data_IF_753487365415
#
_entry.id   IF_753487365415
#
_cell.length_a   1.000
_cell.length_b   1.000
_cell.length_c   1.000
_cell.angle_alpha   90.00
_cell.angle_beta   90.00
_cell.angle_gamma   90.00
#
_symmetry.space_group_name_H-M   'P 1'
#
loop_
_entity.id
_entity.type
_entity.pdbx_description
1 polymer ?
#
# COMPACT_ATOMS: atom_id res chain seq x y z
N UNK A 1 30.47 -19.38 8.37
CA UNK A 1 29.01 -18.37 7.76
C UNK A 1 29.92 -17.91 6.88
N UNK A 2 29.18 -17.73 5.74
CA UNK A 2 29.41 -17.59 4.60
C UNK A 2 29.06 -16.10 4.33
N UNK A 3 30.29 -15.23 3.30
CA UNK A 3 30.64 -13.72 3.37
C UNK A 3 29.20 -13.45 2.63
N UNK A 4 28.38 -14.26 1.73
CA UNK A 4 26.87 -13.55 1.18
C UNK A 4 25.72 -13.84 1.87
N UNK A 5 26.22 -14.57 3.48
CA UNK A 5 25.11 -14.65 4.30
C UNK A 5 24.85 -13.18 5.17
N UNK A 6 26.48 -13.01 5.58
CA UNK A 6 26.22 -11.67 6.00
C UNK A 6 26.24 -10.87 5.74
N UNK A 7 26.32 -10.31 4.21
CA UNK A 7 25.92 -9.25 3.09
C UNK A 7 24.72 -9.06 3.51
N UNK A 8 23.72 -10.29 2.95
CA UNK A 8 22.48 -10.14 3.59
C UNK A 8 21.45 -10.01 4.30
N UNK A 9 22.02 -10.51 5.63
CA UNK A 9 21.51 -9.82 7.17
C UNK A 9 21.79 -8.53 7.30
N UNK A 10 23.17 -7.94 6.46
CA UNK A 10 23.23 -6.69 6.60
C UNK A 10 22.36 -5.06 6.17
N UNK A 11 22.29 -5.59 4.47
CA UNK A 11 21.32 -5.34 3.61
C UNK A 11 19.82 -5.43 4.29
N UNK A 12 19.37 -6.64 4.92
CA UNK A 12 18.23 -6.57 5.85
C UNK A 12 18.23 -5.84 6.48
N UNK A 13 19.36 -5.94 7.44
CA UNK A 13 19.06 -4.66 9.10
C UNK A 13 19.33 -3.39 8.48
N UNK A 14 19.23 -2.74 6.60
CA UNK A 14 19.21 -1.59 6.36
C UNK A 14 17.84 -0.75 7.43
N UNK A 15 18.50 0.28 8.38
CA UNK A 15 16.91 1.08 8.87
C UNK A 15 15.84 1.66 8.13
N UNK A 16 16.12 1.48 6.14
CA UNK A 16 14.81 1.64 5.39
C UNK A 16 14.13 0.66 5.33
N UNK A 17 14.56 -0.70 5.38
CA UNK A 17 14.03 -1.61 5.07
C UNK A 17 13.48 -2.23 6.40
N UNK A 18 14.28 -2.09 8.06
CA UNK A 18 13.37 -2.06 8.96
C UNK A 18 12.28 -1.03 9.06
N UNK A 19 12.14 -0.12 8.82
CA UNK A 19 11.39 1.33 8.63
C UNK A 19 9.79 0.77 7.73
N UNK A 20 10.72 0.03 6.97
CA UNK A 20 9.18 -0.63 6.17
C UNK A 20 8.53 -1.47 6.60
N UNK A 21 9.48 -2.78 7.09
CA UNK A 21 8.73 -3.57 7.56
C UNK A 21 7.78 -3.52 8.74
N UNK A 22 8.51 -2.55 9.53
CA UNK A 22 7.32 -1.99 10.27
C UNK A 22 6.20 -1.37 10.17
N UNK A 23 6.44 -0.65 9.00
CA UNK A 23 4.82 -0.05 8.99
C UNK A 23 3.80 -0.87 8.24
N UNK A 24 4.47 -1.74 7.55
CA UNK A 24 3.34 -3.02 6.76
C UNK A 24 3.13 -3.53 7.92
N UNK A 25 3.83 -4.20 9.25
CA UNK A 25 3.26 -4.79 10.14
C UNK A 25 2.37 -3.99 10.75
N UNK A 26 2.36 -3.31 11.02
CA UNK A 26 1.46 -1.66 12.04
C UNK A 26 -0.06 -1.45 10.92
N UNK A 27 0.39 -1.58 9.68
CA UNK A 27 -1.26 -1.36 8.75
C UNK A 27 -1.59 -2.71 8.79
N UNK A 28 -1.23 -3.73 8.50
CA UNK A 28 -1.64 -4.83 8.16
C UNK A 28 -2.35 -5.28 9.78
N UNK A 29 -1.37 -5.16 10.81
CA UNK A 29 -2.26 -5.39 12.35
C UNK A 29 -3.96 -4.24 13.29
N UNK A 30 -3.41 -3.15 11.74
CA UNK A 30 -4.96 -2.35 12.15
C UNK A 30 -6.34 -3.02 11.47
N UNK A 31 -5.79 -3.07 10.28
CA UNK A 31 -6.49 -3.86 8.76
C UNK A 31 -7.31 -5.33 9.10
N UNK A 32 -6.44 -5.81 10.21
CA UNK A 32 -6.49 -7.46 10.46
C UNK A 32 -7.46 -7.29 12.03
N UNK A 33 -7.13 -5.82 12.83
CA UNK A 33 -8.10 -6.35 13.61
C UNK A 33 -9.56 -5.62 12.89
N UNK A 34 -9.73 -4.25 12.06
CA UNK A 34 -10.60 -4.29 11.18
C UNK A 34 -11.77 -5.35 11.13
N UNK A 35 -10.91 -6.28 10.22
CA UNK A 35 -11.51 -7.71 10.17
C UNK A 35 -11.82 -8.49 11.49
N UNK A 36 -11.29 -8.81 12.43
CA UNK A 36 -12.14 -9.14 13.12
C UNK A 36 -13.20 -8.52 13.45
N UNK A 37 -13.45 -7.04 14.13
CA UNK A 37 -14.61 -6.59 14.50
C UNK A 37 -15.72 -6.49 13.54
N UNK A 38 -15.86 -7.02 12.34
CA UNK A 38 -16.42 -6.44 10.83
C UNK A 38 -16.09 -7.66 10.05
N UNK A 39 -16.81 -9.24 10.42
CA UNK A 39 -16.71 -9.99 9.53
C UNK A 39 -17.59 -10.03 8.39
N UNK A 40 -18.36 -9.75 8.69
CA UNK A 40 -19.94 -8.83 7.25
C UNK A 40 -19.01 -8.41 6.16
N UNK A 41 -17.98 -7.41 6.64
CA UNK A 41 -17.21 -6.93 5.26
C UNK A 41 -16.16 -7.76 4.92
N UNK A 42 -15.42 -7.81 3.70
CA UNK A 42 -14.52 -8.60 2.91
C UNK A 42 -13.29 -7.71 3.23
N UNK A 43 -13.12 -7.63 4.89
CA UNK A 43 -11.66 -6.53 5.11
C UNK A 43 -10.33 -7.10 4.57
N UNK A 44 -10.46 -8.38 4.25
CA UNK A 44 -9.16 -9.48 3.80
C UNK A 44 -8.79 -8.33 2.59
N UNK A 45 -9.19 -7.66 2.08
CA UNK A 45 -9.23 -7.11 0.70
C UNK A 45 -8.14 -5.84 1.45
N UNK A 46 -8.92 -4.99 2.36
CA UNK A 46 -8.03 -3.92 3.20
C UNK A 46 -6.72 -4.44 3.41
N UNK A 47 -6.52 -5.76 4.05
CA UNK A 47 -5.28 -6.17 4.26
C UNK A 47 -4.56 -6.41 2.86
N UNK A 48 -4.79 -6.82 1.64
CA UNK A 48 -4.30 -6.52 0.53
C UNK A 48 -3.69 -4.91 0.48
N UNK A 49 -4.48 -4.26 0.23
CA UNK A 49 -4.75 -3.10 -0.21
C UNK A 49 -3.53 -2.15 0.35
N UNK A 50 -3.50 -2.47 2.11
CA UNK A 50 -2.73 -1.86 2.92
C UNK A 50 -1.36 -1.92 2.54
N UNK A 51 -0.76 -3.58 2.20
CA UNK A 51 0.60 -3.42 1.67
C UNK A 51 1.17 -3.37 0.24
N UNK A 52 0.04 -2.86 -0.34
CA UNK A 52 0.21 -2.53 -1.98
C UNK A 52 0.59 -0.99 -1.62
N UNK A 53 -0.53 -0.20 -1.16
CA UNK A 53 -0.13 1.34 -0.50
C UNK A 53 1.27 1.45 -0.04
N UNK A 54 1.47 1.07 1.04
CA UNK A 54 2.65 0.85 1.71
C UNK A 54 4.31 1.12 0.88
N UNK A 55 5.12 2.19 0.96
CA UNK A 55 6.75 2.18 -0.10
C UNK A 55 7.44 1.72 0.70
N UNK A 56 8.55 1.13 0.43
CA UNK A 56 9.81 1.49 1.17
C UNK A 56 10.34 2.53 1.31
N UNK A 57 10.39 3.44 -0.44
CA UNK A 57 10.65 4.74 0.12
C UNK A 57 10.13 5.86 1.07
N UNK A 58 10.42 6.53 1.33
CA UNK A 58 9.95 7.63 2.51
C UNK A 58 9.23 9.03 1.99
N UNK A 59 9.27 8.93 0.56
CA UNK A 59 8.53 9.92 -0.17
C UNK A 59 7.29 10.12 0.20
N UNK A 60 6.40 10.97 1.18
CA UNK A 60 4.46 11.38 1.29
C UNK A 60 4.35 11.40 -0.57
N UNK A 61 4.97 12.45 -1.65
CA UNK A 61 4.52 11.94 -2.54
C UNK A 61 4.14 10.97 -3.12
N UNK A 62 5.33 10.39 -3.33
CA UNK A 62 4.79 8.42 -3.63
C UNK A 62 3.83 7.29 -2.98
N UNK A 63 3.62 7.86 -1.60
CA UNK A 63 2.30 7.04 -1.20
C UNK A 63 1.28 7.91 -1.39
N UNK A 64 0.82 9.07 -1.63
CA UNK A 64 -0.16 9.62 -2.39
C UNK A 64 -0.05 9.03 -3.70
N UNK A 65 0.67 8.85 -4.43
CA UNK A 65 0.61 8.47 -6.03
C UNK A 65 -0.01 7.13 -6.38
N UNK A 66 0.49 6.03 -4.72
CA UNK A 66 0.07 5.04 -5.01
C UNK A 66 -1.62 4.81 -4.69
N UNK A 67 -1.79 5.64 -3.69
CA UNK A 67 -3.23 6.17 -3.20
C UNK A 67 -3.62 6.58 -4.25
N UNK A 68 -3.80 7.54 -5.23
CA UNK A 68 -4.39 7.65 -6.84
C UNK A 68 -4.41 6.63 -7.34
N UNK A 69 -3.61 5.60 -7.97
CA UNK A 69 -3.47 4.75 -8.39
C UNK A 69 -3.87 3.52 -7.58
N UNK A 70 -4.18 2.59 -7.14
CA UNK A 70 -5.54 2.41 -6.40
C UNK A 70 -6.83 2.63 -6.46
N UNK A 71 -7.29 3.90 -6.28
CA UNK A 71 -8.40 4.00 -6.44
C UNK A 71 -8.95 4.18 -8.16
N UNK A 72 -7.67 4.35 -9.21
CA UNK A 72 -7.79 4.53 -10.80
C UNK A 72 -8.12 3.22 -10.43
N UNK A 73 -7.54 1.98 -10.83
CA UNK A 73 -7.56 0.80 -10.46
C UNK A 73 -9.21 0.20 -10.38
N UNK A 74 -9.65 0.62 -9.15
CA UNK A 74 -10.84 0.10 -7.93
C UNK A 74 -12.08 0.85 -8.99
N UNK A 75 -11.50 2.15 -9.34
CA UNK A 75 -12.41 3.06 -10.10
C UNK A 75 -12.97 2.17 -11.73
N UNK A 76 -12.07 1.88 -12.21
CA UNK A 76 -11.93 1.11 -13.79
C UNK A 76 -12.54 -0.28 -13.44
N UNK A 77 -12.17 -1.22 -12.27
CA UNK A 77 -12.94 -2.35 -12.08
C UNK A 77 -14.41 -2.33 -11.72
N UNK A 78 -14.65 -1.17 -10.92
CA UNK A 78 -15.63 -0.92 -10.31
C UNK A 78 -17.10 -0.61 -11.75
N UNK A 79 -16.48 0.15 -12.76
CA UNK A 79 -16.85 0.85 -13.68
C UNK A 79 -17.43 -0.72 -14.58
N UNK A 80 -16.32 -1.63 -15.02
CA UNK A 80 -16.15 -2.69 -15.83
C UNK A 80 -16.87 -3.74 -15.10
N UNK A 81 -17.50 -3.77 -13.99
CA UNK A 81 -18.72 -4.57 -13.27
C UNK A 81 -19.93 -3.85 -13.67
N UNK A 82 -20.70 -3.45 -14.28
CA UNK A 82 -21.19 -2.26 -14.65
C UNK A 82 -21.69 -2.81 -16.39
N UNK A 83 -20.46 -3.27 -16.99
CA UNK A 83 -20.41 -3.81 -18.77
C UNK A 83 -20.97 -5.34 -18.20
N UNK A 84 -20.22 -6.00 -17.52
CA UNK A 84 -20.14 -7.59 -17.62
C UNK A 84 -19.72 -8.05 -16.11
N UNK A 85 -20.22 -9.36 -16.18
CA UNK A 85 -19.78 -10.20 -14.65
C UNK A 85 -18.15 -10.12 -15.29
N UNK A 86 -17.52 -10.66 -13.68
CA UNK A 86 -16.39 -10.51 -14.18
C UNK A 86 -15.71 -11.93 -14.25
N UNK A 87 -15.09 -11.79 -15.80
CA UNK A 87 -14.48 -12.75 -16.05
C UNK A 87 -13.10 -12.53 -17.25
N UNK A 88 -12.63 -13.73 -17.39
CA UNK A 88 -10.87 -13.50 -17.99
C UNK A 88 -10.16 -12.54 -18.88
N UNK A 89 -11.92 -12.32 -19.80
CA UNK A 89 -11.61 -11.34 -20.84
C UNK A 89 -11.80 -9.82 -20.31
N UNK A 90 -12.67 -9.49 -19.28
CA UNK A 90 -13.06 -8.19 -18.65
C UNK A 90 -12.35 -8.02 -18.01
N UNK A 91 -11.51 -8.56 -17.29
CA UNK A 91 -10.28 -8.51 -16.35
C UNK A 91 -8.62 -7.81 -17.55
N UNK A 92 -8.68 -8.93 -18.96
CA UNK A 92 -8.25 -8.31 -19.30
C UNK A 92 -7.88 -7.25 -19.99
N UNK A 93 -9.10 -6.34 -20.44
CA UNK A 93 -9.73 -5.20 -20.37
C UNK A 93 -9.39 -4.28 -19.64
N UNK A 94 -9.78 -4.90 -18.33
CA UNK A 94 -9.40 -3.81 -16.91
C UNK A 94 -7.71 -3.59 -17.05
N UNK A 95 -7.38 -4.28 -17.10
CA UNK A 95 -6.07 -3.94 -16.69
C UNK A 95 -5.26 -3.30 -17.77
N UNK A 96 -5.74 -3.19 -19.41
CA UNK A 96 -5.40 -2.40 -20.33
C UNK A 96 -5.93 -1.08 -20.34
N UNK A 97 -7.16 -1.05 -19.60
CA UNK A 97 -7.25 0.13 -19.08
C UNK A 97 -6.85 1.06 -18.55
N UNK A 98 -6.07 0.11 -17.52
CA UNK A 98 -5.88 0.83 -16.02
C UNK A 98 -4.22 1.12 -16.46
N UNK A 99 -3.35 0.35 -17.08
CA UNK A 99 -2.39 0.89 -18.08
C UNK A 99 -2.45 2.62 -18.33
N UNK A 100 -3.39 2.11 -19.58
CA UNK A 100 -3.56 3.57 -20.42
C UNK A 100 -3.90 4.58 -19.55
N UNK A 101 -4.90 4.54 -18.30
CA UNK A 101 -5.05 5.63 -17.85
C UNK A 101 -3.79 5.84 -16.48
N UNK A 102 -3.35 4.89 -15.81
CA UNK A 102 -2.20 5.07 -15.16
C UNK A 102 -0.88 5.85 -16.29
N UNK A 103 -0.96 5.67 -17.38
CA UNK A 103 0.35 6.47 -18.18
C UNK A 103 -0.19 7.91 -18.37
N UNK A 104 -1.59 8.46 -18.79
CA UNK A 104 -2.22 9.17 -19.07
C UNK A 104 -2.01 10.03 -17.64
N UNK A 105 -2.09 9.75 -16.50
CA UNK A 105 -2.12 10.18 -15.49
C UNK A 105 -0.92 10.48 -15.08
N UNK A 106 0.65 9.86 -15.58
CA UNK A 106 1.77 10.12 -14.96
C UNK A 106 2.29 9.55 -13.73
N UNK A 107 1.63 8.44 -13.25
CA UNK A 107 1.37 7.31 -12.11
C UNK A 107 2.37 6.19 -12.58
N UNK A 108 2.99 6.40 -13.08
CA UNK A 108 4.53 5.48 -13.68
C UNK A 108 4.84 4.31 -12.74
N UNK A 109 5.17 4.70 -11.61
CA UNK A 109 5.72 4.71 -10.23
C UNK A 109 5.01 3.81 -9.78
N UNK A 110 3.60 3.42 -9.92
CA UNK A 110 2.58 3.49 -8.92
C UNK A 110 1.47 2.55 -9.77
N UNK A 111 1.80 2.12 -11.26
CA UNK A 111 0.73 1.30 -12.10
C UNK A 111 0.49 0.04 -11.55
N UNK A 112 1.84 -0.61 -11.15
CA UNK A 112 1.56 -1.99 -10.26
C UNK A 112 0.87 -1.57 -9.40
N UNK A 113 0.39 -0.74 -8.42
CA UNK A 113 -0.45 -0.39 -7.39
C UNK A 113 -1.79 -0.56 -7.88
N UNK A 114 -2.06 0.06 -9.00
CA UNK A 114 -3.62 -0.11 -9.49
C UNK A 114 -3.72 -0.69 -10.11
N UNK A 115 -3.09 -1.72 -10.78
CA UNK A 115 -2.67 -3.23 -11.24
C UNK A 115 -3.38 -3.91 -10.07
N UNK A 116 -2.79 -4.19 -8.98
CA UNK A 116 -3.30 -4.95 -7.75
C UNK A 116 -4.67 -4.67 -7.36
N UNK A 117 -4.77 -3.30 -7.49
CA UNK A 117 -6.58 -3.23 -7.02
C UNK A 117 -7.32 -3.27 -7.90
N UNK A 118 -7.42 -3.52 -9.10
CA UNK A 118 -8.36 -3.99 -9.99
C UNK A 118 -8.42 -5.27 -10.18
N UNK A 119 -7.37 -6.24 -9.80
CA UNK A 119 -7.61 -7.64 -9.42
C UNK A 119 -8.10 -7.67 -8.19
N UNK A 120 -7.88 -6.62 -7.04
CA UNK A 120 -8.69 -7.11 -5.92
C UNK A 120 -10.07 -7.28 -6.00
N UNK A 121 -10.49 -6.43 -7.01
CA UNK A 121 -12.12 -6.07 -7.03
C UNK A 121 -12.63 -7.24 -8.03
N UNK A 122 -12.05 -7.44 -9.09
CA UNK A 122 -12.39 -8.51 -10.18
C UNK A 122 -12.35 -9.92 -9.95
N UNK A 123 -11.27 -10.38 -9.07
CA UNK A 123 -10.98 -11.60 -8.65
C UNK A 123 -12.53 -11.88 -7.97
N UNK A 124 -13.15 -12.62 -8.26
CA UNK A 124 -14.33 -12.92 -7.54
C UNK A 124 -14.63 -14.54 -7.58
N UNK A 125 -14.59 -15.45 -6.70
CA UNK A 125 -14.32 -16.78 -6.78
C UNK A 125 -16.23 -17.23 -6.91
N UNK A 126 -17.15 -16.24 -6.72
CA UNK A 126 -18.61 -15.81 -6.13
C UNK A 126 -18.94 -15.71 -7.91
N UNK A 127 -19.61 -16.94 -8.56
CA UNK A 127 -19.83 -16.51 -9.75
C UNK A 127 -21.38 -15.60 -9.74
N UNK A 128 -21.83 -14.93 -8.53
CA UNK A 128 -22.64 -14.45 -8.12
C UNK A 128 -22.69 -12.34 -8.52
N UNK A 129 -23.28 -12.06 -9.72
CA UNK A 129 -23.28 -10.68 -9.94
C UNK A 129 -23.96 -9.93 -8.96
N UNK A 130 -23.12 -9.52 -7.58
CA UNK A 130 -24.06 -8.46 -6.52
C UNK A 130 -22.84 -7.69 -6.46
N UNK A 131 -23.51 -6.48 -6.51
CA UNK A 131 -22.75 -4.93 -6.87
C UNK A 131 -22.26 -4.81 -5.43
N UNK A 132 -23.20 -5.39 -4.16
CA UNK A 132 -22.82 -4.82 -2.99
C UNK A 132 -21.70 -5.45 -2.96
N UNK A 133 -21.26 -6.49 -3.34
CA UNK A 133 -20.00 -7.29 -3.11
C UNK A 133 -18.92 -6.25 -3.63
N UNK A 134 -18.77 -5.94 -4.52
CA UNK A 134 -18.06 -5.26 -5.66
C UNK A 134 -17.92 -3.54 -4.31
N UNK A 135 -19.14 -2.87 -4.19
CA UNK A 135 -19.37 -1.95 -3.55
C UNK A 135 -18.40 -2.28 -2.07
N UNK A 136 -18.36 -3.50 -1.13
CA UNK A 136 -17.95 -3.84 0.07
C UNK A 136 -16.17 -3.92 -0.70
N UNK A 137 -16.06 -4.19 -1.59
CA UNK A 137 -14.88 -4.52 -1.93
C UNK A 137 -13.86 -3.23 -2.18
N UNK A 138 -14.53 -2.24 -2.94
CA UNK A 138 -13.85 -0.74 -2.89
C UNK A 138 -13.72 -0.22 -1.89
N UNK A 139 -14.74 -0.52 -1.05
CA UNK A 139 -14.79 0.24 0.42
C UNK A 139 -13.41 0.15 1.57
N UNK A 140 -13.20 -1.36 1.11
CA UNK A 140 -11.96 -2.04 2.04
C UNK A 140 -11.08 -1.85 1.21
N UNK A 141 -10.37 -1.39 0.15
CA UNK A 141 -9.41 -1.00 -0.52
C UNK A 141 -9.57 0.50 -0.31
N UNK A 142 -9.93 1.50 -0.05
CA UNK A 142 -10.17 3.16 0.05
C UNK A 142 -9.83 2.76 1.64
N UNK A 143 -10.38 1.87 2.66
CA UNK A 143 -9.98 1.98 3.89
C UNK A 143 -8.58 1.44 3.95
N UNK A 144 -7.64 0.43 3.51
CA UNK A 144 -6.46 -0.20 3.40
C UNK A 144 -5.35 0.97 3.35
N UNK A 145 -5.74 1.86 2.29
CA UNK A 145 -5.25 2.55 1.07
C UNK A 145 -5.06 4.28 2.35
N UNK A 146 -6.29 4.80 3.09
CA UNK A 146 -6.53 5.75 4.05
C UNK A 146 -4.96 4.90 5.34
N UNK A 147 -5.59 3.93 5.98
CA UNK A 147 -4.85 3.24 7.02
C UNK A 147 -3.01 3.04 6.27
N UNK A 148 -2.56 3.04 5.21
CA UNK A 148 -1.10 3.04 4.79
C UNK A 148 -0.78 4.40 4.75
N UNK A 149 -1.64 5.55 4.43
CA UNK A 149 -1.54 6.54 4.18
C UNK A 149 -1.08 7.21 5.48
N UNK A 150 -2.01 6.89 6.34
CA UNK A 150 -2.57 7.32 7.79
C UNK A 150 -0.33 7.08 8.67
N UNK A 151 -0.47 5.32 8.35
CA UNK A 151 0.52 4.86 8.47
C UNK A 151 2.06 5.59 8.34
N UNK A 152 1.96 5.78 7.21
CA UNK A 152 3.17 6.88 6.12
C UNK A 152 3.30 8.07 6.81
N UNK A 153 2.39 9.10 7.31
CA UNK A 153 2.46 10.24 7.53
C UNK A 153 2.78 10.30 8.90
N UNK A 154 2.05 9.09 9.94
CA UNK A 154 2.81 9.03 10.87
C UNK A 154 4.17 8.68 11.74
N UNK A 155 4.33 8.21 10.80
CA UNK A 155 5.96 8.07 10.89
C UNK A 155 6.80 8.71 10.84
N UNK A 156 6.73 9.07 9.41
CA UNK A 156 6.92 10.05 8.87
C UNK A 156 7.64 11.54 9.80
N UNK A 157 6.68 11.96 10.31
CA UNK A 157 6.04 12.59 11.62
C UNK A 157 6.90 12.55 12.64
N UNK A 158 6.76 11.23 13.32
CA UNK A 158 7.31 10.75 14.53
C UNK A 158 9.40 11.03 13.71
N UNK A 159 9.74 10.74 13.00
CA UNK A 159 10.80 10.81 12.37
C UNK A 159 11.23 12.36 12.42
N UNK A 160 10.74 13.04 12.09
CA UNK A 160 10.83 14.73 12.30
C UNK A 160 10.84 15.15 13.18
N UNK A 161 10.03 15.02 14.17
CA UNK A 161 10.16 15.23 15.62
C UNK A 161 11.11 14.34 16.55
N UNK A 162 11.51 13.20 15.84
CA UNK A 162 13.02 12.87 17.12
C UNK A 162 14.15 13.33 16.32
N UNK A 163 13.98 13.17 14.76
CA UNK A 163 15.82 14.69 14.33
C UNK A 163 15.28 16.60 15.02
N UNK A 164 14.34 16.56 15.37
CA UNK A 164 14.28 17.94 15.93
C UNK A 164 14.95 17.89 17.38
N UNK A 165 14.95 16.78 18.04
CA UNK A 165 15.63 16.55 19.10
C UNK A 165 17.36 16.80 18.42
N UNK A 166 18.16 17.77 18.96
CA UNK A 166 19.57 17.56 18.59
C UNK A 166 20.27 16.30 19.93
N UNK A 167 19.98 14.75 19.22
CA UNK A 167 21.09 14.19 19.91
C UNK A 167 22.47 14.32 19.80
N UNK A 168 22.60 14.84 21.27
CA UNK A 168 24.27 15.28 21.92
C UNK A 168 24.47 16.40 21.32
N UNK A 169 25.02 17.24 22.49
CA UNK A 169 25.99 18.77 22.14
C UNK A 169 27.35 17.95 21.81
N UNK A 170 27.79 18.97 21.50
CA UNK A 170 29.21 18.69 20.82
C UNK A 170 30.72 19.18 21.87
N UNK A 171 29.92 19.18 22.91
CA UNK A 171 30.85 19.65 24.04
C UNK A 171 31.83 18.49 25.00
N UNK A 172 31.85 17.45 24.38
CA UNK A 172 33.09 16.82 24.72
C UNK A 172 33.95 15.95 23.50
N UNK A 173 34.41 17.08 23.10
CA UNK A 173 35.68 16.63 22.63
C UNK A 173 36.76 17.72 22.55
N UNK A 174 36.93 18.15 23.69
CA UNK A 174 38.38 18.77 23.93
C UNK A 174 39.03 18.05 24.90
N UNK A 175 40.28 17.16 24.55
CA UNK A 175 40.68 17.62 25.78
C UNK A 175 43.04 17.99 24.44
N UNK A 176 42.54 18.81 24.69
CA UNK A 176 44.52 20.25 24.87
C UNK A 176 45.22 19.97 23.30
N UNK A 177 45.12 21.38 23.41
CA UNK A 177 46.51 22.20 23.17
C UNK A 177 47.91 21.40 23.53
#
# INVERSE_FOLDING_TARGET
>A
MNYKEIIDYKELLRWDNTLYATRCIIGVVICYILFIYFPELPFQWSVVSVVVAISPDNSPQLAVDRMKANLLGCAIGFGLFFVHAPNLIMLCIGIVLTIIAGLSLQLQGSIRSALAAIVVLMVDSSHVHDWRLALGRLSCVIIGCLIALMVTIGFNKIFHLIKKRPFLPSDIIDPKS
#
